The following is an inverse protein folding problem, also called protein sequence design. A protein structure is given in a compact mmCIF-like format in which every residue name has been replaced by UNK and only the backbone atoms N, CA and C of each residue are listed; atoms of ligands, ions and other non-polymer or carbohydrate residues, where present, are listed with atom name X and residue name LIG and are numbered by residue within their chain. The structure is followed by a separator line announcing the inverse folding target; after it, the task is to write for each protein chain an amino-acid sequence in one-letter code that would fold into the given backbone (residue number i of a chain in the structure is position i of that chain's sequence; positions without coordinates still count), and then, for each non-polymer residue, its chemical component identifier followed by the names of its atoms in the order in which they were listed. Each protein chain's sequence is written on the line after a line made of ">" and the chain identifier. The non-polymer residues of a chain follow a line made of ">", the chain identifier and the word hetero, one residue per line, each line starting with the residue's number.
data_IF_132209133216
#
_entry.id   IF_132209133216
#
_cell.length_a   1.000
_cell.length_b   1.000
_cell.length_c   1.000
_cell.angle_alpha   90.00
_cell.angle_beta   90.00
_cell.angle_gamma   90.00
#
_symmetry.space_group_name_H-M   'P 1'
#
loop_
_entity.id
_entity.type
_entity.pdbx_description
1 polymer ?
#
# COMPACT_ATOMS: atom_id res chain seq x y z
N UNK A 1 2.25 12.13 -21.06
CA UNK A 1 1.89 11.26 -19.89
C UNK A 1 2.78 10.30 -20.00
N UNK A 2 3.41 9.80 -18.84
CA UNK A 2 4.66 9.16 -18.88
C UNK A 2 4.00 7.66 -18.45
N UNK A 3 3.93 6.93 -18.71
CA UNK A 3 3.14 5.38 -18.41
C UNK A 3 3.73 4.99 -16.48
N UNK A 4 5.05 5.39 -16.29
CA UNK A 4 5.58 4.94 -15.12
C UNK A 4 5.21 6.83 -13.96
N UNK A 5 4.96 8.03 -14.87
CA UNK A 5 4.53 8.76 -13.55
C UNK A 5 2.47 8.17 -13.50
N UNK A 6 1.91 7.86 -14.41
CA UNK A 6 0.16 7.35 -14.40
C UNK A 6 0.49 6.31 -13.53
N UNK A 7 1.51 5.22 -13.49
CA UNK A 7 0.82 3.62 -12.14
C UNK A 7 1.44 4.49 -11.06
N UNK A 8 2.94 5.28 -11.14
CA UNK A 8 3.13 6.34 -9.55
C UNK A 8 1.55 6.39 -8.80
N UNK A 9 0.98 7.46 -9.56
CA UNK A 9 -0.39 8.21 -9.75
C UNK A 9 -1.24 7.29 -8.56
N UNK A 10 -1.69 6.32 -9.67
CA UNK A 10 -2.35 5.21 -9.53
C UNK A 10 -1.89 4.16 -7.98
N UNK A 11 -0.43 4.30 -7.94
CA UNK A 11 -0.13 3.71 -6.35
C UNK A 11 -0.80 4.75 -5.35
N UNK A 12 -0.27 6.14 -5.49
CA UNK A 12 -0.80 7.19 -4.15
C UNK A 12 -2.03 6.87 -4.11
N UNK A 13 -3.02 6.54 -5.06
CA UNK A 13 -4.39 7.24 -4.87
C UNK A 13 -5.01 5.84 -3.95
N UNK A 14 -4.56 4.55 -4.54
CA UNK A 14 -4.52 3.26 -3.71
C UNK A 14 -4.06 3.11 -2.40
N UNK A 15 -2.84 3.56 -2.12
CA UNK A 15 -2.65 4.09 -0.40
C UNK A 15 -3.50 5.04 0.20
N UNK A 16 -3.54 5.92 -0.56
CA UNK A 16 -4.80 6.82 0.57
C UNK A 16 -6.12 5.91 0.47
N UNK A 17 -6.95 5.66 -0.39
CA UNK A 17 -8.22 4.88 -0.45
C UNK A 17 -7.82 3.92 0.96
N UNK A 18 -6.87 2.92 0.58
CA UNK A 18 -6.86 1.84 1.63
C UNK A 18 -6.63 2.01 3.09
N UNK A 19 -6.07 3.37 3.24
CA UNK A 19 -5.44 3.60 4.64
C UNK A 19 -6.58 4.04 5.50
N UNK A 20 -8.15 4.49 4.72
CA UNK A 20 -9.17 4.31 5.70
C UNK A 20 -9.82 3.51 6.39
N UNK A 21 -10.15 2.32 5.59
CA UNK A 21 -10.80 1.62 5.94
C UNK A 21 -9.53 0.34 6.66
N UNK A 22 -8.48 0.49 6.66
CA UNK A 22 -7.25 -0.04 7.44
C UNK A 22 -7.57 0.54 8.69
N UNK A 23 -7.79 1.85 8.84
CA UNK A 23 -7.18 2.82 10.65
C UNK A 23 -8.57 2.47 11.03
N UNK A 24 -9.92 2.49 10.18
CA UNK A 24 -10.77 2.08 11.18
C UNK A 24 -11.30 0.82 11.47
N UNK A 25 -11.46 -0.34 10.87
CA UNK A 25 -11.81 -1.84 11.00
C UNK A 25 -10.76 -2.67 11.54
N UNK A 26 -9.44 -2.33 11.26
CA UNK A 26 -8.43 -3.30 11.89
C UNK A 26 -8.29 -3.04 13.60
N UNK A 27 -8.56 -1.76 14.08
CA UNK A 27 -8.22 -1.99 15.90
C UNK A 27 -9.49 -2.89 15.95
N UNK A 28 -10.68 -3.08 15.19
CA UNK A 28 -12.02 -3.06 15.75
C UNK A 28 -11.92 -4.58 15.57
N UNK A 29 -10.88 -5.53 14.51
CA UNK A 29 -10.53 -6.85 14.23
C UNK A 29 -9.73 -7.41 15.34
N UNK A 30 -8.57 -7.08 15.45
CA UNK A 30 -7.73 -7.43 16.22
C UNK A 30 -7.03 -6.81 17.61
N UNK A 31 -7.57 -5.64 17.78
CA UNK A 31 -7.71 -4.94 18.96
C UNK A 31 -6.19 -3.76 18.33
N UNK A 32 -6.46 -2.04 19.31
CA UNK A 32 -5.83 -1.60 18.79
C UNK A 32 -4.71 -1.66 19.10
N UNK A 33 -3.78 -2.60 20.02
CA UNK A 33 -2.21 -2.70 20.17
C UNK A 33 -1.84 -3.20 18.96
N UNK A 34 -2.00 -4.50 18.71
CA UNK A 34 -1.64 -5.28 17.59
C UNK A 34 -1.95 -5.06 16.18
N UNK A 35 -3.07 -3.98 15.56
CA UNK A 35 -3.51 -3.07 14.76
C UNK A 35 -1.85 -2.40 14.31
N UNK A 36 -1.37 -1.68 15.51
CA UNK A 36 -0.05 -0.95 14.56
C UNK A 36 0.97 -1.69 13.50
N UNK A 37 1.28 -2.90 14.19
CA UNK A 37 2.29 -4.10 14.02
C UNK A 37 1.66 -4.58 12.60
N UNK A 38 0.32 -5.22 12.51
CA UNK A 38 -0.19 -5.35 11.26
C UNK A 38 -0.41 -4.50 10.70
N UNK A 39 -0.92 -3.35 10.47
CA UNK A 39 -0.68 -2.00 9.39
C UNK A 39 0.37 -1.70 9.00
N UNK A 40 1.69 -1.88 9.78
CA UNK A 40 3.36 -1.43 9.14
C UNK A 40 3.13 -2.78 8.32
N UNK A 41 2.89 -3.96 8.40
CA UNK A 41 3.26 -5.30 7.89
C UNK A 41 2.73 -5.07 6.60
N UNK A 42 1.24 -5.03 6.39
CA UNK A 42 0.57 -4.27 5.04
C UNK A 42 0.76 -3.72 4.57
N UNK A 43 1.17 -2.28 4.72
CA UNK A 43 2.24 -1.24 3.93
C UNK A 43 3.10 -2.01 3.26
N UNK A 44 4.25 -2.52 4.47
CA UNK A 44 5.16 -3.01 3.42
C UNK A 44 5.33 -4.23 2.44
N UNK A 45 4.26 -4.96 2.91
CA UNK A 45 4.18 -5.94 1.96
C UNK A 45 3.01 -5.03 0.77
N UNK A 46 2.36 -4.19 0.42
CA UNK A 46 1.84 -3.42 -0.55
C UNK A 46 3.24 -2.73 -1.40
N UNK A 47 4.12 -1.87 -0.54
CA UNK A 47 4.33 -0.81 -0.91
C UNK A 47 5.88 -2.10 -2.39
N UNK A 48 6.25 -2.86 -1.53
CA UNK A 48 7.00 -3.82 -2.37
C UNK A 48 6.15 -4.35 -3.54
N UNK A 49 5.34 -4.94 -3.21
CA UNK A 49 4.35 -5.23 -4.45
C UNK A 49 4.38 -4.47 -5.52
N UNK A 50 3.91 -3.02 -4.93
CA UNK A 50 4.02 -1.65 -6.10
C UNK A 50 5.58 -1.31 -6.73
N UNK A 51 6.28 -1.54 -5.57
CA UNK A 51 7.67 -1.37 -6.07
C UNK A 51 7.79 -1.87 -7.65
N UNK A 52 7.40 -3.63 -7.29
CA UNK A 52 7.56 -4.56 -8.32
C UNK A 52 7.00 -4.45 -9.17
N UNK A 53 5.50 -4.09 -9.52
CA UNK A 53 4.86 -3.69 -10.65
C UNK A 53 5.63 -2.08 -11.24
N UNK A 54 5.80 -1.35 -11.08
CA UNK A 54 6.09 -0.01 -11.53
C UNK A 54 7.54 -0.39 -11.97
N UNK A 55 8.68 -0.72 -11.38
CA UNK A 55 10.12 -0.88 -11.70
C UNK A 55 9.97 -2.14 -12.15
N UNK A 56 9.14 -3.26 -12.94
CA UNK A 56 9.16 -4.65 -13.22
C UNK A 56 10.52 -4.68 -14.93
N UNK A 57 9.35 -3.46 -15.44
CA UNK A 57 10.37 -3.29 -16.63
C UNK A 57 11.69 -2.63 -17.05
N UNK A 58 12.77 -2.27 -15.73
CA UNK A 58 13.95 -1.98 -15.44
C UNK A 58 14.17 -2.70 -14.68
N UNK A 59 14.33 -4.30 -14.66
CA UNK A 59 14.52 -5.05 -14.55
C UNK A 59 15.04 -6.38 -15.45
N UNK A 60 14.48 -6.37 -16.60
CA UNK A 60 14.09 -6.77 -17.76
C UNK A 60 15.14 -5.83 -19.28
#
# INVERSE_FOLDING_TARGET
>A
MNLRLNLVIIVMIFFFIISIPLNLFLPSLIGANDATIVDAAIYIILASLSFFFIFFKDFY
#
